data_IF_205475713050
#
_entry.id   IF_205475713050
#
_cell.length_a   1.000
_cell.length_b   1.000
_cell.length_c   1.000
_cell.angle_alpha   90.00
_cell.angle_beta   90.00
_cell.angle_gamma   90.00
#
_symmetry.space_group_name_H-M   'P 1'
#
loop_
_entity.id
_entity.type
_entity.pdbx_description
1 polymer ?
#
# COMPACT_ATOMS: atom_id res chain seq x y z
N UNK A 1 42.06 11.30 -17.73
CA UNK A 1 40.92 10.88 -17.82
C UNK A 1 39.98 11.48 -16.36
N UNK A 2 38.54 11.66 -16.48
CA UNK A 2 37.71 12.95 -15.54
C UNK A 2 37.66 12.02 -14.46
N UNK A 3 38.56 12.34 -13.78
CA UNK A 3 38.20 11.81 -11.82
C UNK A 3 36.93 11.81 -11.38
N UNK A 4 36.20 12.60 -11.75
CA UNK A 4 34.88 12.48 -11.39
C UNK A 4 33.48 11.37 -12.11
N UNK A 5 34.04 10.92 -13.36
CA UNK A 5 33.32 9.55 -13.78
C UNK A 5 33.37 8.57 -13.02
N UNK A 6 33.98 8.27 -12.88
CA UNK A 6 33.52 6.89 -11.61
C UNK A 6 32.75 7.29 -10.43
N UNK A 7 33.01 8.16 -9.86
CA UNK A 7 32.08 8.66 -8.63
C UNK A 7 30.98 8.93 -9.07
N UNK A 8 30.29 9.73 -10.31
CA UNK A 8 29.14 9.99 -10.97
C UNK A 8 28.44 8.71 -11.09
N UNK A 9 29.00 7.77 -12.31
CA UNK A 9 28.60 6.24 -13.04
C UNK A 9 27.71 5.48 -11.69
N UNK A 10 28.96 5.73 -10.25
CA UNK A 10 28.18 5.00 -8.97
C UNK A 10 27.24 5.16 -8.67
N UNK A 11 27.36 6.07 -8.45
CA UNK A 11 25.40 7.13 -7.71
C UNK A 11 24.36 7.09 -8.87
N UNK A 12 24.63 7.11 -10.12
CA UNK A 12 23.73 7.04 -11.33
C UNK A 12 23.39 5.26 -11.21
N UNK A 13 24.32 4.27 -10.88
CA UNK A 13 24.08 2.82 -10.68
C UNK A 13 23.18 2.46 -9.45
N UNK A 14 23.69 3.04 -8.74
CA UNK A 14 22.85 2.96 -7.08
C UNK A 14 21.52 3.42 -7.12
N UNK A 15 21.38 4.53 -7.56
CA UNK A 15 20.22 5.01 -7.78
C UNK A 15 18.93 4.96 -8.74
N UNK A 16 19.51 4.29 -9.79
CA UNK A 16 19.01 2.77 -11.15
C UNK A 16 18.93 2.08 -10.24
N UNK A 17 19.19 1.11 -9.30
CA UNK A 17 19.31 -0.42 -8.59
C UNK A 17 17.72 0.21 -7.78
N UNK A 18 17.90 1.52 -7.00
CA UNK A 18 16.97 1.87 -6.28
C UNK A 18 15.36 2.02 -6.53
N UNK A 19 16.03 2.97 -8.13
CA UNK A 19 14.54 2.99 -8.91
C UNK A 19 13.91 1.96 -9.01
N UNK A 20 14.43 1.29 -9.29
CA UNK A 20 14.29 -0.64 -10.03
C UNK A 20 13.59 -0.83 -8.95
N UNK A 21 14.06 -1.12 -8.05
CA UNK A 21 13.35 -1.76 -6.72
C UNK A 21 12.08 -0.87 -6.26
N UNK A 22 12.65 0.02 -6.33
CA UNK A 22 11.01 0.83 -5.74
C UNK A 22 10.20 0.74 -6.59
N UNK A 23 10.12 0.75 -7.69
CA UNK A 23 9.25 0.25 -8.80
C UNK A 23 8.36 -1.09 -8.28
N UNK A 24 9.52 -2.02 -8.51
CA UNK A 24 9.35 -3.39 -8.54
C UNK A 24 8.22 -3.29 -7.06
N UNK A 25 8.57 -2.77 -6.19
CA UNK A 25 8.30 -3.29 -4.96
C UNK A 25 6.72 -2.31 -4.73
N UNK A 26 6.19 -1.78 -5.48
CA UNK A 26 4.70 -0.83 -5.67
C UNK A 26 3.69 -2.27 -6.26
N UNK A 27 4.19 -3.32 -6.81
CA UNK A 27 3.64 -3.97 -7.62
C UNK A 27 3.81 -5.57 -6.65
N UNK A 28 4.63 -5.80 -5.58
CA UNK A 28 4.92 -6.68 -4.65
C UNK A 28 4.09 -6.52 -3.54
N UNK A 29 3.63 -7.77 -2.92
CA UNK A 29 3.53 -8.09 -1.85
C UNK A 29 4.53 -7.23 -0.74
N UNK A 30 4.04 -6.33 0.04
CA UNK A 30 5.01 -5.74 1.14
C UNK A 30 5.19 -6.57 2.23
N UNK A 31 4.12 -6.41 3.22
CA UNK A 31 3.25 -7.52 4.47
C UNK A 31 2.62 -7.99 4.42
N UNK A 32 2.70 -9.36 4.86
CA UNK A 32 1.19 -10.19 5.35
C UNK A 32 1.12 -10.07 6.35
N UNK A 33 -0.20 -10.47 6.97
CA UNK A 33 -0.61 -10.82 8.22
C UNK A 33 -1.37 -12.41 8.02
N UNK A 34 -1.48 -12.82 9.05
CA UNK A 34 -2.19 -14.33 9.60
C UNK A 34 -3.12 -14.30 10.64
N UNK A 35 -4.04 -14.96 10.38
CA UNK A 35 -5.00 -15.27 11.61
C UNK A 35 -5.14 -16.73 11.56
N UNK A 36 -5.08 -17.56 13.05
CA UNK A 36 -5.57 -18.51 13.05
C UNK A 36 -6.25 -18.72 14.02
N UNK A 37 -7.09 -19.47 14.35
CA UNK A 37 -7.65 -20.17 15.55
C UNK A 37 -8.50 -21.13 15.17
N UNK A 38 -8.64 -21.88 16.66
CA UNK A 38 -9.53 -23.18 16.71
C UNK A 38 -10.44 -23.77 15.55
N UNK A 39 -11.41 -22.72 15.15
CA UNK A 39 -12.26 -22.72 14.22
C UNK A 39 -12.20 -22.56 12.70
N UNK A 40 -10.98 -22.72 12.86
CA UNK A 40 -9.92 -22.43 11.43
C UNK A 40 -8.82 -23.60 10.98
N UNK A 41 -9.54 -24.65 10.53
CA UNK A 41 -8.65 -25.68 10.87
C UNK A 41 -7.59 -25.73 9.47
N UNK A 42 -6.49 -26.28 10.06
CA UNK A 42 -5.34 -26.27 8.83
C UNK A 42 -5.85 -27.42 7.34
N UNK A 43 -6.61 -27.56 7.83
CA UNK A 43 -7.36 -28.96 5.80
C UNK A 43 -7.15 -27.80 5.04
N UNK A 44 -8.02 -26.79 5.69
CA UNK A 44 -8.78 -25.83 5.41
C UNK A 44 -7.96 -24.41 5.11
N UNK A 45 -7.18 -24.20 6.14
CA UNK A 45 -6.81 -22.39 6.33
C UNK A 45 -5.35 -22.98 7.35
N UNK A 46 -4.42 -23.53 5.86
CA UNK A 46 -2.68 -24.39 6.28
C UNK A 46 -2.24 -23.03 6.83
N UNK A 47 -1.81 -21.66 6.05
CA UNK A 47 -1.40 -20.63 6.28
C UNK A 47 -2.31 -19.59 7.11
N UNK A 48 -3.35 -19.74 7.29
CA UNK A 48 -4.54 -19.41 8.25
C UNK A 48 -4.91 -18.39 7.65
N UNK A 49 -6.03 -17.49 8.21
CA UNK A 49 -6.35 -16.75 7.75
C UNK A 49 -5.57 -15.00 6.67
N UNK A 50 -4.96 -15.96 5.59
CA UNK A 50 -4.10 -14.80 5.07
C UNK A 50 -4.45 -13.64 4.20
N UNK A 51 -3.89 -12.74 4.55
CA UNK A 51 -3.68 -11.49 3.87
C UNK A 51 -2.46 -10.62 3.44
N UNK A 52 -2.11 -10.16 2.25
CA UNK A 52 -1.41 -9.39 1.46
C UNK A 52 -1.64 -7.95 1.50
N UNK A 53 -0.94 -7.12 2.40
CA UNK A 53 -0.88 -5.76 2.34
C UNK A 53 0.48 -5.47 0.74
N UNK A 54 -0.64 -4.36 0.33
CA UNK A 54 0.72 -3.86 -1.34
C UNK A 54 0.04 -2.13 -0.84
N UNK A 55 0.86 -1.57 -1.88
CA UNK A 55 0.65 -0.30 -1.55
C UNK A 55 -0.84 0.41 -1.81
N UNK A 56 -1.36 -0.59 -2.57
CA UNK A 56 -2.13 -0.20 -3.85
C UNK A 56 -3.75 -0.86 -3.40
N UNK A 57 -3.85 -1.83 -2.01
CA UNK A 57 -4.50 -2.50 -1.97
C UNK A 57 -4.28 -3.69 -0.86
N UNK A 58 -5.44 -4.43 -0.49
CA UNK A 58 -5.13 -5.93 0.49
C UNK A 58 -5.95 -6.38 -0.68
N UNK A 59 -4.67 -7.79 -0.36
CA UNK A 59 -5.12 -8.37 -1.50
C UNK A 59 -5.26 -10.22 -0.54
N UNK A 60 -6.07 -11.58 -0.99
CA UNK A 60 -5.99 -12.54 -0.72
C UNK A 60 -4.60 -13.40 -1.02
N UNK A 61 -4.53 -14.06 0.41
CA UNK A 61 -3.07 -14.30 0.68
C UNK A 61 -3.37 -15.90 0.87
N UNK A 62 -5.14 -16.12 0.91
CA UNK A 62 -5.17 -17.98 0.66
C UNK A 62 -5.00 -18.84 -0.32
N UNK A 63 -4.23 -20.00 -0.11
CA UNK A 63 -4.35 -20.87 -1.28
C UNK A 63 -5.70 -21.29 -1.10
N UNK A 64 -6.22 -22.33 -2.47
CA UNK A 64 -7.82 -23.29 -2.45
C UNK A 64 -6.74 -24.14 -1.21
N UNK A 65 -8.31 -24.72 -0.52
CA UNK A 65 -8.24 -25.84 0.23
C UNK A 65 -7.67 -27.17 -0.80
N UNK A 66 -6.82 -27.58 -0.43
CA UNK A 66 -6.41 -29.22 -0.69
C UNK A 66 -7.87 -30.39 -0.62
N UNK A 67 -7.21 -30.82 -2.14
CA UNK A 67 -8.30 -32.16 -2.15
C UNK A 67 -7.85 -32.95 -0.53
N UNK A 68 -9.31 -33.13 -0.73
CA UNK A 68 -9.44 -34.03 1.06
C UNK A 68 -9.46 -33.20 1.88
N UNK A 69 -9.95 -31.84 2.15
CA UNK A 69 -10.26 -30.78 2.93
C UNK A 69 -11.46 -30.98 3.47
N UNK A 70 -12.04 -30.40 4.84
CA UNK A 70 -13.52 -30.51 5.24
C UNK A 70 -14.45 -29.59 3.78
N UNK A 71 -13.22 -28.41 3.56
CA UNK A 71 -14.00 -27.12 2.87
C UNK A 71 -13.70 -27.58 0.80
N UNK A 72 -12.95 -29.00 0.92
CA UNK A 72 -12.65 -29.41 -1.14
C UNK A 72 -14.32 -29.05 -1.77
N UNK A 73 -15.46 -29.61 -0.98
CA UNK A 73 -16.36 -29.30 -1.87
C UNK A 73 -17.09 -28.42 -1.48
N UNK A 74 -16.59 -27.24 -0.27
CA UNK A 74 -17.26 -25.71 -0.34
C UNK A 74 -16.50 -25.03 -1.25
N UNK A 75 -18.12 -25.01 -2.11
CA UNK A 75 -17.12 -23.71 -3.57
C UNK A 75 -17.91 -22.70 -2.69
N UNK A 76 -16.71 -21.79 -2.52
CA UNK A 76 -16.50 -20.15 -1.97
C UNK A 76 -17.56 -19.46 -3.27
N UNK A 77 -18.48 -19.34 -3.02
CA UNK A 77 -19.30 -18.67 -4.02
C UNK A 77 -18.55 -17.48 -4.16
N UNK A 78 -18.32 -17.31 -5.13
CA UNK A 78 -17.66 -15.76 -5.77
C UNK A 78 -18.52 -15.25 -5.57
N UNK A 79 -18.84 -13.61 -4.30
CA UNK A 79 -19.84 -12.81 -4.33
C UNK A 79 -20.31 -12.21 -5.91
N UNK A 80 -20.81 -13.40 -6.62
CA UNK A 80 -21.48 -13.44 -8.02
C UNK A 80 -22.21 -11.93 -8.04
N UNK A 81 -21.90 -11.49 -9.01
CA UNK A 81 -22.89 -9.72 -9.36
C UNK A 81 -24.01 -11.00 -9.33
N UNK A 82 -25.05 -10.02 -8.99
CA UNK A 82 -26.85 -10.48 -8.95
C UNK A 82 -26.95 -11.30 -10.61
N UNK A 83 -25.88 -11.41 -11.58
CA UNK A 83 -26.31 -11.88 -12.40
C UNK A 83 -25.49 -13.62 -13.25
N UNK A 84 -24.65 -14.00 -12.53
CA UNK A 84 -24.37 -14.76 -12.35
C UNK A 84 -25.58 -16.05 -11.29
N UNK A 85 -25.42 -17.45 -12.13
CA UNK A 85 -26.18 -18.32 -11.30
C UNK A 85 -26.02 -18.72 -10.19
N UNK A 86 -26.77 -18.95 -9.07
CA UNK A 86 -26.27 -19.83 -7.40
C UNK A 86 -26.04 -21.03 -8.08
N UNK A 87 -25.23 -21.68 -7.80
CA UNK A 87 -25.24 -23.61 -7.80
C UNK A 87 -25.97 -23.96 -6.61
N UNK A 88 -26.48 -25.13 -7.16
CA UNK A 88 -27.61 -26.08 -6.69
C UNK A 88 -27.40 -27.33 -6.62
N UNK A 89 -26.55 -27.99 -5.16
CA UNK A 89 -25.67 -29.29 -4.75
C UNK A 89 -26.53 -30.00 -5.31
N UNK A 90 -27.92 -30.17 -4.70
CA UNK A 90 -29.16 -31.08 -5.08
C UNK A 90 -29.29 -31.34 -6.74
N UNK A 91 -29.62 -30.61 -7.23
CA UNK A 91 -30.12 -30.01 -8.57
C UNK A 91 -29.31 -30.11 -9.40
N UNK A 92 -28.00 -29.73 -9.63
CA UNK A 92 -27.05 -29.25 -10.41
C UNK A 92 -25.73 -30.25 -10.43
N UNK A 93 -26.14 -31.40 -9.58
CA UNK A 93 -25.01 -33.02 -9.56
C UNK A 93 -24.05 -32.88 -10.87
N UNK A 94 -24.28 -32.69 -12.01
CA UNK A 94 -23.67 -33.09 -12.74
C UNK A 94 -23.24 -31.44 -14.04
N UNK A 95 -23.53 -30.79 -13.03
CA UNK A 95 -22.83 -29.51 -13.96
C UNK A 95 -21.77 -28.95 -13.26
N UNK A 96 -20.76 -29.04 -13.33
CA UNK A 96 -19.43 -28.68 -13.34
C UNK A 96 -19.08 -26.99 -13.26
N UNK A 97 -20.58 -26.37 -12.20
CA UNK A 97 -20.45 -24.89 -12.38
C UNK A 97 -19.00 -24.67 -11.20
N UNK A 98 -18.39 -25.29 -10.91
CA UNK A 98 -17.09 -25.01 -10.30
C UNK A 98 -16.09 -24.97 -10.80
N UNK A 99 -15.90 -25.29 -12.49
CA UNK A 99 -15.02 -24.55 -13.03
C UNK A 99 -14.39 -23.18 -13.47
N UNK A 100 -13.38 -23.10 -12.21
CA UNK A 100 -12.94 -21.47 -12.26
C UNK A 100 -13.72 -20.82 -10.63
N UNK A 101 -14.19 -21.49 -9.55
CA UNK A 101 -14.60 -21.48 -8.67
C UNK A 101 -12.99 -20.80 -7.67
N UNK A 102 -13.06 -19.28 -7.22
CA UNK A 102 -11.69 -18.36 -6.82
C UNK A 102 -11.98 -19.41 -5.16
N UNK A 103 -10.50 -19.74 -5.17
CA UNK A 103 -10.44 -20.20 -3.75
C UNK A 103 -9.94 -19.60 -2.40
N UNK A 104 -10.54 -20.18 -1.15
CA UNK A 104 -10.49 -19.20 -0.27
C UNK A 104 -10.48 -17.58 0.10
N UNK A 105 -11.41 -16.85 0.27
CA UNK A 105 -11.64 -16.16 0.41
C UNK A 105 -11.15 -15.01 1.85
N UNK A 106 -9.81 -15.32 1.83
CA UNK A 106 -9.30 -14.45 2.96
C UNK A 106 -9.33 -13.03 3.92
N UNK A 107 -9.51 -12.11 2.32
CA UNK A 107 -10.23 -10.97 2.63
C UNK A 107 -11.43 -10.86 3.26
N UNK A 108 -12.75 -11.76 2.70
CA UNK A 108 -13.78 -11.88 3.63
C UNK A 108 -13.38 -11.96 4.54
N UNK A 109 -13.20 -13.64 5.17
CA UNK A 109 -13.11 -13.89 6.13
C UNK A 109 -12.58 -13.02 7.39
N UNK A 110 -11.40 -12.29 6.98
CA UNK A 110 -10.82 -11.18 7.69
C UNK A 110 -11.80 -9.87 8.02
N UNK A 111 -12.66 -9.34 6.94
CA UNK A 111 -13.32 -8.31 7.39
C UNK A 111 -14.80 -8.91 8.51
N UNK A 112 -14.99 -10.22 8.17
CA UNK A 112 -16.45 -10.95 8.62
C UNK A 112 -15.61 -11.02 9.97
N UNK A 113 -14.63 -11.15 10.39
CA UNK A 113 -13.92 -10.93 11.99
C UNK A 113 -13.56 -9.84 12.64
N UNK A 114 -13.57 -8.79 11.74
CA UNK A 114 -13.49 -7.07 12.06
C UNK A 114 -14.42 -6.87 12.67
N UNK A 115 -15.57 -7.68 11.80
CA UNK A 115 -16.89 -6.98 12.48
C UNK A 115 -17.38 -7.44 13.07
N UNK A 116 -17.27 -8.72 13.71
CA UNK A 116 -17.40 -9.27 15.03
C UNK A 116 -16.94 -8.53 16.08
N UNK A 117 -15.83 -7.68 16.17
CA UNK A 117 -14.84 -7.09 17.21
C UNK A 117 -15.43 -6.04 17.20
N UNK A 118 -15.93 -5.34 16.32
CA UNK A 118 -16.42 -4.09 16.04
C UNK A 118 -15.37 -3.20 15.23
N UNK A 119 -14.06 -3.90 14.66
CA UNK A 119 -13.55 -3.30 14.39
C UNK A 119 -13.71 -2.88 12.55
N UNK A 120 -12.89 -1.96 11.80
CA UNK A 120 -13.33 -1.60 10.56
C UNK A 120 -13.05 -2.46 9.49
N UNK A 121 -13.64 -2.74 8.13
CA UNK A 121 -12.90 -3.59 7.41
C UNK A 121 -11.61 -3.06 6.65
N UNK A 122 -10.66 -4.10 6.56
CA UNK A 122 -9.62 -4.07 6.39
C UNK A 122 -9.25 -2.96 5.35
N UNK A 123 -10.22 -3.77 3.86
CA UNK A 123 -10.07 -2.56 2.60
C UNK A 123 -10.28 -1.02 2.97
N UNK A 124 -11.05 0.03 4.09
CA UNK A 124 -11.44 0.68 4.43
C UNK A 124 -9.98 1.72 4.67
N UNK A 125 -8.88 0.96 5.67
CA UNK A 125 -7.32 1.44 5.96
C UNK A 125 -6.93 1.84 4.54
N UNK A 126 -6.00 2.93 5.35
CA UNK A 126 -5.36 4.16 4.01
C UNK A 126 -6.57 4.57 2.78
N UNK A 127 -7.67 5.06 3.23
CA UNK A 127 -8.38 5.68 2.57
C UNK A 127 -7.80 6.96 1.63
N UNK A 128 -7.15 7.37 1.85
CA UNK A 128 -5.86 8.09 1.01
C UNK A 128 -5.30 7.73 0.14
N UNK A 129 -3.65 7.16 1.07
CA UNK A 129 -2.55 6.75 0.68
C UNK A 129 -2.45 5.78 -0.52
N UNK A 130 -3.58 4.97 -0.06
CA UNK A 130 -3.76 2.97 -1.43
C UNK A 130 -4.21 4.13 -2.52
N UNK A 131 -4.89 5.11 -2.92
CA UNK A 131 -5.50 5.39 -4.24
C UNK A 131 -4.12 6.07 -4.59
N UNK A 132 -4.15 6.94 -3.81
CA UNK A 132 -2.52 8.31 -3.91
C UNK A 132 -1.22 7.45 -4.56
N UNK A 133 -1.13 6.19 -4.13
CA UNK A 133 0.22 5.62 -3.83
C UNK A 133 0.80 5.78 -4.87
N UNK A 134 0.00 5.34 -6.57
CA UNK A 134 1.06 5.46 -7.69
C UNK A 134 1.57 6.57 -7.86
N UNK A 135 1.40 7.68 -7.33
CA UNK A 135 1.33 9.18 -7.92
C UNK A 135 2.71 9.81 -6.77
N UNK A 136 2.70 9.09 -5.94
CA UNK A 136 3.86 9.24 -4.77
C UNK A 136 4.51 8.77 -4.99
N UNK A 137 4.53 7.27 -5.78
CA UNK A 137 6.09 6.70 -6.68
C UNK A 137 6.14 7.18 -7.74
N UNK A 138 5.28 8.05 -8.03
CA UNK A 138 5.80 8.44 -9.59
C UNK A 138 6.47 10.44 -9.05
N UNK A 139 6.04 11.08 -7.85
CA UNK A 139 6.93 11.87 -7.24
C UNK A 139 8.37 11.68 -7.19
N UNK A 140 8.62 10.59 -6.12
CA UNK A 140 9.96 9.62 -5.80
C UNK A 140 10.88 9.29 -7.39
N UNK A 141 10.37 8.50 -8.11
CA UNK A 141 10.65 8.35 -9.31
C UNK A 141 11.52 9.61 -9.79
N UNK A 142 11.14 10.44 -9.76
CA UNK A 142 11.11 11.90 -10.86
C UNK A 142 12.10 12.45 -9.20
N UNK A 143 12.25 12.04 -8.49
CA UNK A 143 13.60 12.58 -7.48
C UNK A 143 14.55 12.08 -7.47
N UNK A 144 14.29 10.95 -8.17
CA UNK A 144 15.61 9.69 -8.00
C UNK A 144 16.16 9.95 -9.33
N UNK A 145 15.64 9.98 -10.32
CA UNK A 145 15.44 10.38 -11.70
C UNK A 145 16.81 11.62 -12.14
N UNK A 146 16.12 12.39 -10.96
CA UNK A 146 16.85 13.46 -11.05
C UNK A 146 18.40 13.92 -10.26
N UNK A 147 18.31 12.94 -8.85
CA UNK A 147 19.50 12.54 -8.50
C UNK A 147 20.50 11.98 -9.01
N UNK A 148 20.40 10.95 -10.20
CA UNK A 148 21.39 10.54 -10.87
C UNK A 148 21.87 11.10 -11.84
N UNK A 149 21.07 13.00 -12.28
CA UNK A 149 21.39 13.76 -13.13
C UNK A 149 22.74 14.53 -12.08
N UNK A 150 23.97 15.01 -13.12
CA UNK A 150 25.03 15.68 -12.13
C UNK A 150 25.02 17.30 -12.62
N UNK A 151 24.02 17.37 -13.48
CA UNK A 151 24.44 18.85 -13.72
C UNK A 151 22.73 19.43 -14.03
N UNK A 152 23.25 20.85 -13.09
CA UNK A 152 22.20 21.32 -12.66
C UNK A 152 20.89 21.91 -13.49
N UNK A 153 20.98 22.22 -14.75
CA UNK A 153 20.46 22.64 -15.73
C UNK A 153 19.31 21.48 -16.58
N UNK A 154 20.20 20.42 -16.66
CA UNK A 154 19.16 18.71 -17.09
C UNK A 154 19.05 18.21 -15.98
N UNK A 155 19.25 18.26 -14.28
CA UNK A 155 17.99 17.73 -13.71
C UNK A 155 17.62 18.90 -13.24
N UNK A 156 17.14 20.41 -13.19
CA UNK A 156 16.10 21.37 -12.92
C UNK A 156 15.11 20.89 -14.46
N UNK A 157 15.32 20.72 -15.81
CA UNK A 157 14.67 19.90 -16.67
C UNK A 157 13.83 18.18 -16.57
N UNK A 158 14.35 17.48 -15.50
CA UNK A 158 14.08 16.08 -15.07
C UNK A 158 12.88 16.36 -14.29
N UNK A 159 13.66 17.09 -13.16
CA UNK A 159 12.54 17.40 -12.59
C UNK A 159 11.17 17.90 -12.74
N UNK A 160 11.00 19.55 -13.51
CA UNK A 160 10.21 19.96 -14.01
C UNK A 160 9.44 18.66 -15.10
N UNK A 161 9.56 18.74 -15.97
CA UNK A 161 8.81 17.50 -16.96
C UNK A 161 8.24 16.55 -16.15
N UNK A 162 9.41 15.74 -14.97
CA UNK A 162 8.27 14.44 -14.26
C UNK A 162 7.46 15.21 -13.37
N UNK A 163 7.47 16.35 -12.87
CA UNK A 163 6.59 16.67 -11.77
C UNK A 163 5.58 17.50 -12.58
N UNK A 164 5.30 17.72 -13.46
CA UNK A 164 4.44 18.43 -14.11
C UNK A 164 3.58 17.18 -14.86
N UNK A 165 4.19 16.37 -15.38
CA UNK A 165 3.66 14.70 -15.30
C UNK A 165 2.88 14.39 -14.71
N UNK A 166 3.33 14.37 -13.61
CA UNK A 166 2.39 13.41 -12.53
C UNK A 166 2.05 14.49 -11.66
N UNK A 167 2.04 16.06 -12.16
CA UNK A 167 1.02 16.78 -11.23
C UNK A 167 -0.44 17.05 -12.15
N UNK A 168 0.03 16.70 -13.73
CA UNK A 168 -1.18 16.34 -14.39
C UNK A 168 -1.87 15.35 -14.88
N UNK A 169 -1.36 14.22 -13.95
CA UNK A 169 -1.84 12.67 -14.32
C UNK A 169 -2.28 12.72 -13.17
N UNK A 170 -2.33 12.89 -11.64
CA UNK A 170 -2.79 13.10 -10.42
C UNK A 170 -4.13 13.95 -10.60
N UNK A 171 -4.40 14.98 -11.47
CA UNK A 171 -4.89 16.04 -11.89
C UNK A 171 -6.34 15.18 -12.21
N UNK A 172 -6.07 14.67 -13.59
CA UNK A 172 -6.52 13.85 -14.57
C UNK A 172 -7.46 12.58 -13.81
N UNK A 173 -6.50 11.77 -13.36
CA UNK A 173 -7.48 10.83 -12.58
C UNK A 173 -8.09 10.63 -11.14
N UNK A 174 -7.96 11.53 -11.11
CA UNK A 174 -8.70 12.07 -9.85
C UNK A 174 -9.88 12.86 -9.95
N UNK A 175 -9.85 13.81 -10.89
CA UNK A 175 -11.06 14.99 -11.11
C UNK A 175 -11.65 14.58 -12.47
N UNK A 176 -11.04 14.61 -13.67
CA UNK A 176 -10.82 14.19 -15.11
C UNK A 176 -11.80 12.71 -15.30
N UNK A 177 -11.08 12.23 -14.97
CA UNK A 177 -12.06 10.43 -14.89
C UNK A 177 -12.57 10.45 -13.70
N UNK A 178 -12.69 10.99 -12.67
CA UNK A 178 -13.33 11.00 -11.44
C UNK A 178 -13.07 9.62 -10.18
N UNK A 179 -11.97 9.28 -10.49
CA UNK A 179 -11.67 8.33 -10.09
C UNK A 179 -11.97 8.55 -8.05
N UNK A 180 -11.53 10.03 -7.95
CA UNK A 180 -11.94 10.38 -6.35
C UNK A 180 -12.99 9.65 -6.19
N UNK A 181 -14.25 9.92 -7.20
CA UNK A 181 -15.73 10.37 -6.45
C UNK A 181 -16.16 8.92 -6.66
N UNK A 182 -15.58 7.84 -7.35
CA UNK A 182 -15.59 6.53 -7.04
C UNK A 182 -14.97 6.06 -6.16
N UNK A 183 -13.98 5.96 -5.96
CA UNK A 183 -12.96 5.43 -4.74
C UNK A 183 -13.95 5.95 -2.94
N UNK A 184 -14.63 7.73 -3.40
CA UNK A 184 -15.48 7.43 -2.15
C UNK A 184 -16.52 6.69 -2.13
N UNK A 185 -17.43 6.78 -3.17
CA UNK A 185 -18.39 6.07 -3.03
C UNK A 185 -18.33 4.47 -2.61
N UNK A 186 -17.42 3.31 -3.21
CA UNK A 186 -16.71 2.42 -3.06
C UNK A 186 -16.40 2.24 -1.06
N UNK A 187 -15.74 3.66 -0.95
CA UNK A 187 -15.07 3.69 0.40
C UNK A 187 -16.64 3.50 1.47
N UNK A 188 -17.52 4.15 1.54
CA UNK A 188 -18.99 4.30 2.00
C UNK A 188 -19.64 3.32 2.24
N UNK A 189 -19.67 2.60 0.55
CA UNK A 189 -20.48 1.33 0.45
C UNK A 189 -19.68 0.25 1.19
N UNK A 190 -18.54 -0.03 1.69
CA UNK A 190 -17.89 -0.87 2.17
C UNK A 190 -18.11 -0.76 3.66
N UNK A 191 -17.94 0.35 3.71
CA UNK A 191 -18.03 0.89 5.27
C UNK A 191 -19.49 0.76 6.04
N UNK A 192 -20.39 0.65 4.79
CA UNK A 192 -21.72 1.01 4.95
C UNK A 192 -22.76 -0.86 4.83
N UNK A 193 -21.78 -1.79 4.64
CA UNK A 193 -22.16 -3.26 4.77
C UNK A 193 -21.80 -3.93 6.00
N UNK A 194 -21.02 -3.02 6.84
CA UNK A 194 -20.50 -3.42 8.05
C UNK A 194 -21.39 -2.34 9.26
N UNK A 195 -21.41 -1.36 9.16
CA UNK A 195 -21.70 -0.41 9.81
C UNK A 195 -23.25 0.57 9.55
N UNK A 196 -24.17 0.12 9.79
CA UNK A 196 -25.58 0.75 9.90
C UNK A 196 -26.44 1.85 10.05
N UNK A 197 -25.13 3.05 10.11
CA UNK A 197 -25.07 4.12 10.20
C UNK A 197 -24.80 5.50 9.11
N UNK A 198 -25.80 5.65 8.68
CA UNK A 198 -25.77 6.38 6.98
C UNK A 198 -25.44 8.02 7.29
N UNK A 199 -25.55 8.99 8.39
CA UNK A 199 -24.49 9.99 8.60
C UNK A 199 -23.70 9.84 8.91
N UNK A 200 -23.20 9.12 9.66
CA UNK A 200 -21.19 9.02 10.00
C UNK A 200 -20.65 8.37 9.32
N UNK A 201 -21.17 7.20 8.08
CA UNK A 201 -20.68 7.10 6.86
C UNK A 201 -20.42 7.79 6.04
N UNK A 202 -21.43 9.06 5.56
CA UNK A 202 -21.47 10.21 4.83
C UNK A 202 -20.48 11.17 5.55
N UNK A 203 -20.59 11.64 6.70
CA UNK A 203 -19.32 11.92 7.25
C UNK A 203 -18.04 11.84 7.12
N UNK A 204 -17.73 10.74 7.22
CA UNK A 204 -16.09 9.61 6.60
C UNK A 204 -15.88 9.91 5.35
N UNK A 205 -16.63 9.61 4.32
CA UNK A 205 -17.14 10.07 3.00
C UNK A 205 -16.46 11.49 2.88
N UNK A 206 -16.80 12.70 3.65
CA UNK A 206 -16.78 13.74 3.12
C UNK A 206 -15.33 14.10 3.81
N UNK A 207 -15.05 13.27 4.75
CA UNK A 207 -13.25 13.55 5.36
C UNK A 207 -12.54 13.44 4.01
N UNK A 208 -12.90 11.89 3.74
CA UNK A 208 -11.75 11.23 2.80
C UNK A 208 -11.58 12.42 1.70
N UNK A 209 -12.95 12.95 1.27
CA UNK A 209 -12.86 13.61 0.15
C UNK A 209 -12.10 15.26 0.57
N UNK A 210 -12.06 15.92 1.64
CA UNK A 210 -11.30 17.33 2.05
C UNK A 210 -10.35 16.61 2.32
N UNK A 211 -9.71 15.47 2.48
CA UNK A 211 -8.07 14.76 2.49
C UNK A 211 -7.62 14.93 1.44
N UNK A 212 -8.27 14.19 0.68
CA UNK A 212 -7.95 13.93 -0.27
C UNK A 212 -7.47 15.29 -1.37
N UNK A 213 -8.27 16.11 -1.41
CA UNK A 213 -7.85 17.46 -2.06
C UNK A 213 -6.89 18.06 -1.36
N UNK A 214 -6.84 18.04 0.22
CA UNK A 214 -5.38 18.50 0.80
C UNK A 214 -3.83 17.66 0.35
N UNK A 215 -4.28 16.62 0.21
CA UNK A 215 -2.84 15.92 0.19
C UNK A 215 -2.55 16.12 -1.66
N UNK A 216 -3.42 16.11 -2.44
CA UNK A 216 -2.92 16.15 -3.48
C UNK A 216 -2.55 17.95 -4.01
N UNK A 217 -3.27 19.10 -3.20
CA UNK A 217 -2.65 20.47 -3.49
C UNK A 217 -0.73 20.41 -2.27
N UNK A 218 -1.26 19.57 -1.17
CA UNK A 218 0.00 19.17 -0.45
C UNK A 218 1.06 18.41 -1.13
N UNK A 219 1.02 17.79 -2.43
CA UNK A 219 1.87 16.70 -3.16
C UNK A 219 2.38 18.05 -4.34
N UNK A 220 2.08 18.72 -4.81
CA UNK A 220 1.69 19.97 -6.02
C UNK A 220 3.03 20.78 -5.20
N UNK A 221 2.21 21.43 -4.14
CA UNK A 221 3.29 22.00 -3.24
C UNK A 221 4.74 21.61 -2.90
N UNK A 222 4.51 20.21 -2.46
CA UNK A 222 5.98 19.53 -2.16
C UNK A 222 6.57 19.39 -3.76
N UNK A 223 6.19 19.45 -4.74
CA UNK A 223 6.77 19.52 -5.98
C UNK A 223 7.24 21.19 -6.01
N UNK A 224 6.54 21.93 -6.19
CA UNK A 224 7.00 23.44 -6.63
C UNK A 224 8.20 23.85 -5.14
N UNK A 225 8.16 23.02 -4.11
CA UNK A 225 9.32 23.55 -2.71
C UNK A 225 10.33 22.37 -3.17
N UNK A 226 10.16 21.23 -3.64
CA UNK A 226 11.35 20.99 -3.92
C UNK A 226 12.20 21.25 -5.06
N UNK A 227 11.67 21.55 -6.12
CA UNK A 227 11.85 22.36 -7.72
C UNK A 227 12.75 23.81 -7.28
N UNK A 228 11.82 24.66 -6.17
CA UNK A 228 12.49 25.86 -5.86
C UNK A 228 13.67 25.36 -4.97
N UNK A 229 13.26 24.32 -3.92
CA UNK A 229 15.15 23.97 -3.23
C UNK A 229 16.31 23.55 -4.11
N UNK A 230 16.10 22.69 -5.21
CA UNK A 230 17.08 22.48 -6.33
C UNK A 230 17.55 23.26 -6.58
N UNK A 231 17.18 24.56 -7.22
CA UNK A 231 17.28 25.91 -7.91
C UNK A 231 18.62 26.68 -7.22
N UNK A 232 17.52 26.66 -5.82
CA UNK A 232 18.59 27.78 -4.93
C UNK A 232 19.06 27.07 -4.29
N UNK A 233 19.32 26.16 -3.40
CA UNK A 233 20.31 25.23 -2.52
C UNK A 233 20.85 24.20 -3.48
N UNK A 234 22.08 24.32 -3.34
CA UNK A 234 22.89 23.23 -3.82
C UNK A 234 22.90 22.09 -2.82
N UNK A 235 22.80 22.00 -1.75
CA UNK A 235 22.99 20.68 -0.97
C UNK A 235 21.19 20.10 -0.97
N UNK A 236 20.53 20.77 -1.31
CA UNK A 236 19.12 20.35 -1.50
C UNK A 236 18.57 19.38 -2.48
N UNK A 237 19.75 19.25 -3.48
CA UNK A 237 19.51 17.95 -4.26
C UNK A 237 19.89 16.76 -3.63
N UNK A 238 20.04 16.47 -2.13
CA UNK A 238 20.34 15.32 -1.15
C UNK A 238 19.10 14.88 -0.74
N UNK A 239 18.45 15.59 -0.82
CA UNK A 239 16.43 15.79 -0.50
C UNK A 239 16.45 14.50 -1.09
N UNK A 240 16.77 14.83 -2.58
CA UNK A 240 15.96 14.24 -3.94
C UNK A 240 16.17 12.67 -3.74
N UNK A 241 17.54 12.59 -3.07
CA UNK A 241 17.69 10.16 -2.59
C UNK A 241 16.91 10.35 -0.81
N UNK A 242 17.32 11.42 -0.34
CA UNK A 242 17.09 10.91 1.00
C UNK A 242 15.77 10.95 1.57
N UNK A 243 14.41 11.51 0.97
CA UNK A 243 13.26 11.36 1.26
C UNK A 243 12.67 9.79 0.49
N UNK A 244 13.10 9.72 -0.46
CA UNK A 244 12.75 8.37 -1.11
C UNK A 244 13.43 7.65 -0.31
N UNK A 245 14.94 7.32 0.25
CA UNK A 245 15.65 6.30 0.97
C UNK A 245 14.45 6.28 2.24
N UNK A 246 14.01 7.05 2.79
CA UNK A 246 12.63 6.84 3.92
C UNK A 246 11.22 6.05 3.68
N UNK A 247 11.67 5.70 2.90
CA UNK A 247 10.00 4.95 2.34
C UNK A 247 9.87 3.72 3.08
N UNK A 248 10.84 2.73 3.30
CA UNK A 248 10.76 1.49 4.57
C UNK A 248 10.41 2.13 5.67
N UNK A 249 10.57 3.27 5.95
CA UNK A 249 9.83 3.86 7.33
C UNK A 249 8.57 4.58 7.35
N UNK A 250 8.27 5.43 6.27
CA UNK A 250 7.14 6.08 6.23
C UNK A 250 6.05 4.59 6.15
N UNK A 251 6.60 3.78 5.49
CA UNK A 251 5.27 2.76 5.49
C UNK A 251 5.37 1.96 6.69
N UNK A 252 6.39 1.69 7.73
CA UNK A 252 6.08 1.13 8.98
C UNK A 252 5.27 2.09 9.83
N UNK A 253 5.65 3.17 9.82
CA UNK A 253 4.71 3.91 10.61
C UNK A 253 3.46 4.04 10.36
N UNK A 254 3.07 4.40 8.71
CA UNK A 254 1.75 3.93 7.86
C UNK A 254 0.96 3.27 8.60
N UNK A 255 1.42 1.98 8.07
CA UNK A 255 1.14 0.76 8.45
C UNK A 255 0.79 0.32 10.12
N UNK A 256 1.46 0.96 10.63
CA UNK A 256 1.53 0.92 12.51
C UNK A 256 0.47 1.74 12.85
N UNK A 257 0.13 3.02 12.12
CA UNK A 257 -0.68 3.97 12.46
C UNK A 257 -2.08 3.41 12.30
N UNK A 258 -2.43 2.65 11.23
CA UNK A 258 -3.80 2.30 11.02
C UNK A 258 -4.12 0.93 11.52
N UNK A 259 -3.19 0.36 11.62
CA UNK A 259 -3.76 -1.02 12.60
C UNK A 259 -4.07 -0.36 14.17
N UNK A 260 -3.23 0.90 14.64
CA UNK A 260 -3.40 1.24 16.06
C UNK A 260 -4.97 1.81 15.83
N UNK A 261 -5.35 2.30 14.91
CA UNK A 261 -6.11 2.99 14.74
C UNK A 261 -7.36 2.28 14.99
N UNK A 262 -7.39 1.06 13.87
CA UNK A 262 -8.80 0.02 13.91
C UNK A 262 -8.88 -0.38 15.10
N UNK A 263 -7.41 -0.79 15.69
CA UNK A 263 -7.63 -1.42 17.30
C UNK A 263 -8.41 -0.48 18.35
N UNK A 264 -7.99 0.83 18.13
CA UNK A 264 -8.43 2.14 19.27
C UNK A 264 -9.56 2.62 19.04
N UNK A 265 -10.82 2.47 17.65
CA UNK A 265 -11.63 3.18 17.13
C UNK A 265 -12.49 1.68 16.89
N UNK A 266 -12.70 0.73 18.02
CA UNK A 266 -13.60 0.00 17.63
C UNK A 266 -14.99 0.17 17.96
N UNK A 267 -16.01 -0.53 17.02
CA UNK A 267 -17.60 0.52 17.10
C UNK A 267 -18.28 -0.76 18.04
N UNK A 268 -19.01 -0.22 19.01
CA UNK A 268 -19.88 -0.55 20.25
C UNK A 268 -21.07 -1.52 19.73
N UNK A 269 -21.11 -2.27 18.03
CA UNK A 269 -21.77 -2.81 17.52
C UNK A 269 -21.45 -4.62 17.32
N UNK A 270 -20.08 -4.49 17.45
CA UNK A 270 -19.24 -5.79 17.31
C UNK A 270 -20.20 -6.89 18.25
N UNK A 271 -20.29 -7.72 17.89
CA UNK A 271 -20.82 -8.94 18.95
C UNK A 271 -20.22 -9.25 20.32
N UNK A 272 -18.25 -9.36 19.70
CA UNK A 272 -17.64 -9.77 20.65
C UNK A 272 -17.54 -7.95 21.36
N UNK A 273 -17.64 -7.65 22.38
CA UNK A 273 -16.92 -7.17 23.14
C UNK A 273 -15.29 -6.99 23.92
N UNK A 274 -14.16 -6.49 22.90
CA UNK A 274 -12.82 -6.17 23.13
C UNK A 274 -12.40 -5.41 23.74
N UNK A 275 -11.31 -5.25 24.41
CA UNK A 275 -10.87 -4.11 24.86
C UNK A 275 -9.76 -3.20 23.75
N UNK A 276 -10.13 -1.92 23.60
CA UNK A 276 -9.04 -1.23 23.02
C UNK A 276 -7.62 -1.78 23.15
N UNK A 277 -6.86 -2.45 21.60
CA UNK A 277 -5.86 -2.99 21.41
C UNK A 277 -4.72 -2.40 20.51
N UNK A 278 -3.66 -2.95 20.24
CA UNK A 278 -2.78 -2.90 19.22
C UNK A 278 -2.59 -3.89 18.25
N UNK A 279 -3.62 -4.14 17.28
CA UNK A 279 -2.93 -5.57 15.92
C UNK A 279 -1.37 -5.12 16.03
N UNK A 280 -1.07 -6.62 15.84
CA UNK A 280 0.16 -7.00 16.14
C UNK A 280 0.72 -6.62 14.45
N UNK A 281 2.13 -5.76 14.76
CA UNK A 281 2.54 -4.65 13.41
C UNK A 281 3.86 -5.71 12.79
N UNK A 282 4.65 -6.53 14.03
CA UNK A 282 5.72 -7.50 13.68
C UNK A 282 5.27 -8.72 14.37
N UNK A 283 5.76 -9.54 14.08
CA UNK A 283 6.07 -11.13 15.03
C UNK A 283 4.77 -12.00 15.06
N UNK A 284 4.95 -12.18 16.34
CA UNK A 284 3.76 -13.07 17.07
C UNK A 284 2.58 -12.59 17.68
N UNK A 285 1.54 -12.89 17.81
CA UNK A 285 0.55 -12.08 19.02
C UNK A 285 -0.92 -12.50 19.15
N UNK A 286 -1.57 -11.95 19.93
CA UNK A 286 -2.61 -12.94 20.42
C UNK A 286 -4.05 -12.43 20.90
N UNK A 287 -5.16 -12.28 19.66
CA UNK A 287 -6.17 -11.33 20.27
C UNK A 287 -7.38 -12.28 20.39
N UNK A 288 -7.96 -12.18 21.52
CA UNK A 288 -8.55 -13.16 21.61
C UNK A 288 -8.44 -14.73 21.54
N UNK A 289 -9.02 -15.46 20.81
CA UNK A 289 -8.60 -17.37 20.57
C UNK A 289 -8.27 -16.77 19.14
N UNK A 290 -7.72 -15.76 18.34
CA UNK A 290 -6.93 -15.70 17.69
C UNK A 290 -5.36 -15.90 17.62
N UNK A 291 -4.73 -16.55 17.11
CA UNK A 291 -2.99 -16.54 17.09
C UNK A 291 -2.76 -14.99 15.73
N UNK A 292 -2.26 -13.99 15.99
CA UNK A 292 -1.97 -13.16 14.98
C UNK A 292 -0.06 -13.05 14.41
N UNK A 293 -0.46 -13.61 13.00
CA UNK A 293 1.70 -13.68 13.07
C UNK A 293 1.25 -11.99 11.82
N UNK A 294 2.16 -11.83 11.60
CA UNK A 294 2.51 -10.22 10.57
C UNK A 294 3.95 -9.74 10.65
N UNK A 295 4.47 -10.23 9.34
CA UNK A 295 5.56 -10.05 8.54
C UNK A 295 6.08 -9.49 7.54
N UNK A 296 7.34 -8.57 7.23
CA UNK A 296 7.59 -8.33 6.04
C UNK A 296 8.00 -9.37 4.98
N UNK A 297 7.58 -9.09 3.72
CA UNK A 297 7.62 -9.58 2.76
C UNK A 297 8.28 -9.39 1.60
N UNK A 298 8.25 -9.84 0.18
CA UNK A 298 9.07 -9.42 -0.46
C UNK A 298 9.18 -7.69 -1.49
N UNK A 299 7.99 -6.98 -1.30
CA UNK A 299 7.54 -5.51 -1.42
C UNK A 299 8.68 -4.73 -0.26
N UNK A 300 8.47 -4.93 0.88
CA UNK A 300 9.49 -4.77 2.11
C UNK A 300 10.91 -5.07 1.93
N UNK A 301 11.52 -6.42 1.40
CA UNK A 301 12.38 -6.42 1.24
C UNK A 301 13.49 -5.45 -0.05
N UNK A 302 12.32 -5.67 -1.10
CA UNK A 302 12.83 -4.54 -1.87
C UNK A 302 12.89 -2.79 -1.23
N UNK A 303 11.61 -2.25 -0.96
CA UNK A 303 12.30 -0.97 0.07
C UNK A 303 13.43 -1.24 0.72
N UNK A 304 13.89 -2.09 2.04
CA UNK A 304 14.81 -1.95 2.08
C UNK A 304 16.19 -2.08 1.41
N UNK A 305 16.25 -2.69 -0.24
CA UNK A 305 17.29 -2.45 -0.78
C UNK A 305 17.50 -1.52 -1.36
N UNK A 306 16.61 -1.03 -1.86
CA UNK A 306 16.12 0.72 -2.33
C UNK A 306 17.17 1.61 -1.07
N UNK A 307 16.66 1.59 0.39
CA UNK A 307 17.47 2.66 1.08
C UNK A 307 18.81 2.07 1.22
N UNK A 308 19.23 0.84 1.18
CA UNK A 308 20.72 0.54 1.37
C UNK A 308 21.57 0.49 -0.09
N UNK A 309 21.11 0.84 -0.86
CA UNK A 309 21.34 1.52 -2.21
C UNK A 309 21.68 3.16 -2.51
N UNK A 310 20.67 3.72 -1.92
CA UNK A 310 20.40 5.33 -1.64
C UNK A 310 21.25 5.99 -0.71
N UNK A 311 21.50 5.38 0.67
CA UNK A 311 22.08 5.60 1.49
C UNK A 311 23.62 5.78 1.31
N UNK A 312 24.30 5.03 0.66
CA UNK A 312 25.78 5.49 0.07
C UNK A 312 25.85 6.32 -1.14
N UNK A 313 24.76 6.36 -2.15
CA UNK A 313 24.68 7.13 -3.26
C UNK A 313 24.58 8.83 -2.69
N UNK A 314 23.64 8.64 -1.71
CA UNK A 314 23.76 10.23 -0.59
C UNK A 314 24.89 10.30 -0.19
N UNK A 315 25.52 9.71 0.29
CA UNK A 315 27.13 10.39 1.21
C UNK A 315 27.94 10.38 -0.09
N UNK A 316 27.73 9.89 -0.97
CA UNK A 316 29.18 9.82 -2.45
C UNK A 316 28.74 11.04 -2.91
N UNK A 317 27.51 11.50 -2.79
CA UNK A 317 26.76 12.83 -3.55
C UNK A 317 27.19 13.84 -2.60
N UNK A 318 27.18 13.93 -1.19
CA UNK A 318 27.31 14.78 -0.22
C UNK A 318 29.02 14.98 -0.14
N UNK A 319 29.19 14.12 -0.37
CA UNK A 319 31.32 13.98 -0.41
C UNK A 319 31.60 15.37 -1.80
N UNK A 320 31.25 14.72 -2.92
CA UNK A 320 31.18 15.29 -3.75
C UNK A 320 30.62 16.65 -4.14
N UNK A 321 29.99 17.28 -3.46
CA UNK A 321 29.41 18.71 -3.35
C UNK A 321 29.96 19.41 -2.17
N UNK A 322 30.68 18.72 -1.42
CA UNK A 322 31.85 19.43 -0.20
C UNK A 322 33.00 19.69 -0.73
N UNK A 323 33.37 19.01 -2.00
CA UNK A 323 34.80 19.02 -2.79
C UNK A 323 34.14 20.13 -4.21
N UNK A 324 33.27 20.42 -3.66
CA UNK A 324 32.78 21.22 -5.52
C UNK A 324 32.72 20.52 -6.65
N UNK A 325 32.76 19.67 -6.60
CA UNK A 325 32.56 18.32 -7.59
C UNK A 325 31.42 17.75 -8.95
N UNK A 326 30.56 18.66 -8.13
CA UNK A 326 28.95 18.56 -8.85
C UNK A 326 28.09 19.33 -9.16
N UNK A 327 27.65 20.26 -9.86
CA UNK A 327 27.21 20.57 -9.98
C UNK A 327 26.61 20.85 -11.29
#
# INVERSE_FOLDING_TARGET
MNAQAKPNLLVAALTGIALVAMVAAYFAPIWWVSLTAPNYPKDAFPDGIRIHFHFDGVYNGCKAAGKGSRMAEEIIQKDLAHDDERYNPVLDKEKKVDKGAQGLDCVHEMNTINHYVGMFPIATGAPVEKPLAKFFFAFFATMLAAFAVTKKKLRLAVLGIGFAATAAWVLVDQYVLGHLDAHIKEYMRETGYFFREPDRVTAWGDNVRTITHLVVAGLILAMAVVMAGVAKLRNFQLLLALVPALLPLFFVVTYAGWLWFFGHNLHPWGAFTVKPFMPTVFGEGKVAQFSTYSYPYWGYALLMLMFLTLMPALLIRRKQLREGAAE
#
